data_IF_948942591273
#
_entry.id   IF_948942591273
#
_cell.length_a   1.000
_cell.length_b   1.000
_cell.length_c   1.000
_cell.angle_alpha   90.00
_cell.angle_beta   90.00
_cell.angle_gamma   90.00
#
_symmetry.space_group_name_H-M   'P 1'
#
loop_
_entity.id
_entity.type
_entity.pdbx_description
1 polymer ?
#
# COMPACT_ATOMS: atom_id res chain seq x y z
N UNK A 1 11.93 22.33 11.90
CA UNK A 1 9.88 21.78 12.82
C UNK A 1 9.16 21.94 11.61
N UNK A 2 8.81 21.08 10.75
CA UNK A 2 8.37 21.27 9.57
C UNK A 2 6.41 20.16 9.57
N UNK A 3 6.09 20.37 10.88
CA UNK A 3 4.80 19.84 11.14
C UNK A 3 3.60 21.02 10.58
N UNK A 4 4.01 21.36 9.57
CA UNK A 4 2.53 21.60 8.60
C UNK A 4 1.14 20.80 9.08
N UNK A 5 0.46 21.61 9.76
CA UNK A 5 -1.01 21.00 10.40
C UNK A 5 -1.36 20.25 9.25
N UNK A 6 -1.64 19.39 9.10
CA UNK A 6 -2.08 18.04 8.26
C UNK A 6 -3.41 18.54 8.99
N UNK A 7 -4.55 19.29 7.53
CA UNK A 7 -5.77 19.34 8.01
C UNK A 7 -6.91 18.22 8.03
N UNK A 8 -7.80 18.29 8.47
CA UNK A 8 -8.08 17.26 9.34
C UNK A 8 -9.16 16.74 8.15
N UNK A 9 -9.39 17.41 7.02
CA UNK A 9 -10.42 16.91 5.47
C UNK A 9 -9.16 15.98 5.41
N UNK A 10 -7.59 16.29 5.28
CA UNK A 10 -6.49 15.50 4.53
C UNK A 10 -6.39 14.13 5.13
N UNK A 11 -6.31 13.98 6.68
CA UNK A 11 -6.69 12.85 7.76
C UNK A 11 -7.70 12.44 6.55
N UNK A 12 -8.79 12.77 7.07
CA UNK A 12 -10.18 12.24 6.31
C UNK A 12 -9.42 11.52 5.51
N UNK A 13 -9.69 12.10 4.10
CA UNK A 13 -8.78 11.21 3.03
C UNK A 13 -8.22 10.27 2.66
N UNK A 14 -7.71 10.44 3.73
CA UNK A 14 -6.03 9.24 4.20
C UNK A 14 -6.84 8.06 4.41
N UNK A 15 -7.73 8.26 5.51
CA UNK A 15 -8.35 7.25 6.00
C UNK A 15 -9.55 6.64 4.98
N UNK A 16 -10.35 7.76 4.86
CA UNK A 16 -11.39 6.86 3.48
C UNK A 16 -10.57 6.28 2.45
N UNK A 17 -9.29 6.49 1.76
CA UNK A 17 -8.15 5.45 0.89
C UNK A 17 -7.75 4.49 1.76
N UNK A 18 -7.79 4.03 2.86
CA UNK A 18 -6.98 3.14 3.99
C UNK A 18 -8.64 2.47 3.70
N UNK A 19 -9.60 2.83 3.71
CA UNK A 19 -10.81 1.67 3.91
C UNK A 19 -11.17 0.92 2.61
N UNK A 20 -11.18 1.82 1.93
CA UNK A 20 -11.01 1.08 0.16
C UNK A 20 -9.92 0.51 0.03
N UNK A 21 -8.72 0.56 0.20
CA UNK A 21 -7.59 -0.32 0.24
C UNK A 21 -8.02 -1.58 0.73
N UNK A 22 -8.77 -1.79 1.74
CA UNK A 22 -8.77 -2.52 2.35
C UNK A 22 -10.02 -3.57 2.13
N UNK A 23 -11.24 -2.69 1.52
CA UNK A 23 -12.02 -3.33 0.83
C UNK A 23 -11.42 -4.36 -0.45
N UNK A 24 -10.79 -3.61 -1.08
CA UNK A 24 -10.25 -4.36 -2.23
C UNK A 24 -9.37 -5.48 -2.12
N UNK A 25 -8.49 -5.43 -0.99
CA UNK A 25 -7.68 -6.12 -0.56
C UNK A 25 -8.35 -7.55 -0.11
N UNK A 26 -9.77 -7.35 0.58
CA UNK A 26 -10.62 -8.37 1.05
C UNK A 26 -11.53 -8.90 -0.12
N UNK A 27 -11.70 -8.50 -1.34
CA UNK A 27 -12.16 -9.10 -2.50
C UNK A 27 -11.15 -10.09 -2.91
N UNK A 28 -9.84 -10.02 -2.90
CA UNK A 28 -8.98 -10.37 -3.49
C UNK A 28 -9.00 -12.41 -3.15
N UNK A 29 -8.58 -13.47 -3.58
CA UNK A 29 -8.37 -14.03 -3.55
C UNK A 29 -7.36 -14.48 -1.94
N UNK A 30 -7.42 -15.60 -1.48
CA UNK A 30 -7.13 -16.32 -0.06
C UNK A 30 -5.46 -16.30 -0.65
N UNK A 31 -5.05 -16.93 -1.81
CA UNK A 31 -4.22 -17.01 -1.83
C UNK A 31 -2.85 -16.13 -1.86
N UNK A 32 -3.52 -14.79 -3.07
CA UNK A 32 -3.25 -13.80 -3.06
C UNK A 32 -2.83 -13.05 -1.76
N UNK A 33 -4.17 -12.88 -0.98
CA UNK A 33 -3.51 -12.52 0.40
C UNK A 33 -2.47 -12.93 1.15
N UNK A 34 -2.57 -14.42 1.23
CA UNK A 34 -1.31 -14.91 1.93
C UNK A 34 0.14 -14.54 1.45
N UNK A 35 0.28 -14.65 0.58
CA UNK A 35 1.43 -14.54 0.01
C UNK A 35 1.86 -12.60 -0.36
N UNK A 36 1.06 -11.91 -0.39
CA UNK A 36 1.09 -10.48 -0.15
C UNK A 36 1.27 -10.92 0.98
N UNK A 37 0.77 -10.76 2.08
CA UNK A 37 0.89 -10.62 3.90
C UNK A 37 2.21 -11.71 4.31
N UNK A 38 2.69 -12.56 3.84
CA UNK A 38 3.90 -12.99 3.88
C UNK A 38 5.04 -12.52 3.42
N UNK A 39 4.80 -11.72 2.46
CA UNK A 39 6.15 -10.73 2.08
C UNK A 39 5.96 -9.54 2.52
N UNK A 40 4.92 -8.50 3.21
CA UNK A 40 4.44 -7.77 3.69
C UNK A 40 5.54 -8.15 5.12
N UNK A 41 4.55 -8.88 5.64
CA UNK A 41 5.25 -9.04 7.37
C UNK A 41 7.08 -9.51 6.96
N UNK A 42 7.16 -9.64 6.48
CA UNK A 42 8.92 -10.60 6.48
C UNK A 42 9.90 -9.41 6.11
N UNK A 43 9.24 -8.05 5.40
CA UNK A 43 10.45 -6.99 4.93
C UNK A 43 9.65 -5.58 5.68
N UNK A 44 8.36 -5.32 5.89
CA UNK A 44 8.09 -4.25 6.44
C UNK A 44 8.86 -4.16 7.58
N UNK A 45 9.00 -5.17 8.81
CA UNK A 45 10.17 -3.79 9.95
C UNK A 45 11.36 -4.38 9.52
N UNK A 46 11.48 -4.32 8.06
CA UNK A 46 12.99 -4.39 7.73
C UNK A 46 13.42 -3.12 6.44
N UNK A 47 12.67 -2.62 5.97
CA UNK A 47 12.73 -2.17 4.68
C UNK A 47 11.44 -0.56 4.54
N UNK A 48 10.25 -1.03 5.82
CA UNK A 48 8.83 0.08 5.86
C UNK A 48 8.47 0.16 4.77
N UNK A 49 7.05 0.46 4.58
CA UNK A 49 6.20 0.72 4.18
C UNK A 49 6.14 1.39 2.96
N UNK A 50 7.31 2.49 2.86
CA UNK A 50 7.43 3.33 1.81
C UNK A 50 8.57 2.93 0.80
N UNK A 51 9.07 2.25 1.43
CA UNK A 51 9.97 1.22 0.68
C UNK A 51 9.74 0.38 -0.52
N UNK A 52 8.76 -0.71 0.31
CA UNK A 52 8.36 -1.59 -0.41
C UNK A 52 7.24 -0.85 -1.69
N UNK A 53 6.42 0.08 -0.79
CA UNK A 53 5.23 0.65 -1.81
C UNK A 53 6.05 0.75 -3.04
N UNK A 54 7.25 1.54 -3.63
CA UNK A 54 7.83 1.99 -4.57
C UNK A 54 8.34 0.55 -5.29
N UNK A 55 8.52 -0.65 -4.36
CA UNK A 55 8.91 -1.60 -5.54
C UNK A 55 8.00 -2.09 -6.01
N UNK A 56 6.77 -2.05 -5.37
CA UNK A 56 5.71 -2.96 -6.19
C UNK A 56 4.47 -2.02 -7.29
N UNK A 57 4.93 -0.75 -7.28
CA UNK A 57 4.47 0.67 -7.85
C UNK A 57 5.43 0.46 -9.19
N UNK A 58 6.69 0.32 -8.81
CA UNK A 58 8.13 0.07 -10.05
C UNK A 58 7.49 -1.21 -10.85
N UNK A 59 6.99 -2.05 -10.56
CA UNK A 59 6.66 -3.16 -11.38
C UNK A 59 5.48 -3.26 -11.72
N UNK A 60 4.23 -2.56 -10.95
CA UNK A 60 3.09 -2.79 -11.98
C UNK A 60 3.40 -1.70 -12.89
N UNK A 61 3.95 -0.60 -13.42
CA UNK A 61 4.90 -0.30 -14.24
C UNK A 61 5.28 -0.41 -15.44
N UNK A 62 6.15 -1.51 -14.86
CA UNK A 62 6.50 -2.63 -15.99
C UNK A 62 6.05 -3.12 -16.46
N UNK A 63 4.69 -3.81 -15.92
CA UNK A 63 3.95 -4.60 -16.39
C UNK A 63 3.04 -3.81 -17.62
N UNK A 64 2.86 -2.48 -17.15
CA UNK A 64 1.91 -1.64 -18.04
C UNK A 64 2.30 -0.98 -19.47
N UNK A 65 3.79 -1.61 -19.54
CA UNK A 65 4.58 -1.13 -20.44
C UNK A 65 4.77 -2.08 -21.53
N UNK A 66 4.38 -3.34 -20.73
CA UNK A 66 5.06 -5.15 -21.43
C UNK A 66 3.56 -4.96 -22.31
N UNK A 67 2.28 -4.56 -21.73
CA UNK A 67 0.99 -4.64 -22.00
C UNK A 67 0.81 -4.00 -23.46
#
# INVERSE_FOLDING_TARGET
MAEERISEELLANMDRAASQAKEEFDSLSDDVKIEFARWMRKWYLKAGYRRLGRIVVAYAKEMERKK
#
